data_IF_450939382056
#
_entry.id   IF_450939382056
#
_cell.length_a   1.000
_cell.length_b   1.000
_cell.length_c   1.000
_cell.angle_alpha   90.00
_cell.angle_beta   90.00
_cell.angle_gamma   90.00
#
_symmetry.space_group_name_H-M   'P 1'
#
loop_
_entity.id
_entity.type
_entity.pdbx_description
1 polymer ?
#
# COMPACT_ATOMS: atom_id res chain seq x y z
N UNK A 1 25.03 11.47 -1.51
CA UNK A 1 25.73 12.19 -2.58
C UNK A 1 24.94 10.77 -3.51
N UNK A 2 24.73 11.54 -4.48
CA UNK A 2 24.05 10.01 -5.78
C UNK A 2 25.19 9.56 -6.24
N UNK A 3 25.30 8.06 -6.54
CA UNK A 3 26.28 7.29 -7.20
C UNK A 3 25.75 6.81 -8.28
N UNK A 4 26.29 6.03 -9.06
CA UNK A 4 25.81 4.78 -10.13
C UNK A 4 25.96 3.36 -9.32
N UNK A 5 25.45 2.61 -9.63
CA UNK A 5 25.22 1.18 -8.99
C UNK A 5 25.93 0.45 -10.37
N UNK A 6 26.21 -0.65 -9.77
CA UNK A 6 26.79 -1.81 -10.74
C UNK A 6 25.78 -2.18 -12.12
N UNK A 7 24.66 -2.08 -11.76
CA UNK A 7 23.16 -2.39 -12.78
C UNK A 7 22.75 -0.69 -14.04
N UNK A 8 23.35 0.22 -13.50
CA UNK A 8 23.67 1.78 -14.24
C UNK A 8 22.51 2.47 -13.32
N UNK A 9 21.61 1.87 -12.42
CA UNK A 9 20.82 3.18 -12.00
C UNK A 9 21.10 4.03 -10.81
N UNK A 10 20.86 5.30 -10.63
CA UNK A 10 21.31 6.33 -9.66
C UNK A 10 20.86 5.51 -8.22
N UNK A 11 21.72 5.41 -7.31
CA UNK A 11 21.83 5.63 -5.93
C UNK A 11 22.59 6.18 -4.76
N UNK A 12 21.36 6.68 -3.71
CA UNK A 12 21.86 7.11 -2.52
C UNK A 12 22.30 5.98 -1.33
N UNK A 13 23.42 6.50 -1.58
CA UNK A 13 23.88 5.61 0.17
C UNK A 13 23.59 6.58 1.43
N UNK A 14 22.86 5.93 2.45
CA UNK A 14 22.33 6.50 3.30
C UNK A 14 22.33 4.81 4.73
N UNK A 15 23.18 5.85 5.78
CA UNK A 15 23.49 4.77 7.05
C UNK A 15 23.79 2.94 6.84
N UNK A 16 24.71 3.03 5.36
CA UNK A 16 25.15 1.31 4.75
C UNK A 16 23.88 1.31 4.35
N UNK A 17 22.88 1.40 3.40
CA UNK A 17 21.99 1.17 2.71
C UNK A 17 21.93 1.63 1.36
N UNK A 18 21.41 1.30 0.22
CA UNK A 18 21.38 1.52 -1.34
C UNK A 18 19.86 2.31 -1.28
N UNK A 19 19.73 3.03 -1.27
CA UNK A 19 18.45 3.69 -1.89
C UNK A 19 18.40 3.96 -3.15
N UNK A 20 17.58 3.71 -4.72
CA UNK A 20 17.78 3.59 -5.48
C UNK A 20 16.59 4.31 -6.34
N UNK A 21 16.63 5.13 -6.77
CA UNK A 21 16.08 6.75 -7.80
C UNK A 21 16.16 6.24 -9.21
N UNK A 22 14.99 5.07 -9.52
CA UNK A 22 14.62 4.53 -10.44
C UNK A 22 13.46 5.62 -11.22
N UNK A 23 13.20 5.78 -12.55
CA UNK A 23 12.15 5.65 -12.99
C UNK A 23 11.28 4.41 -13.18
N UNK A 24 9.90 4.61 -13.39
CA UNK A 24 9.17 3.15 -13.12
C UNK A 24 9.02 2.94 -14.49
N UNK A 25 9.12 1.38 -14.76
CA UNK A 25 8.37 0.80 -15.78
C UNK A 25 7.40 0.67 -15.99
N UNK A 26 6.81 1.09 -16.85
CA UNK A 26 5.57 1.34 -17.75
C UNK A 26 5.01 -0.24 -18.07
N UNK A 27 5.54 -1.00 -17.92
CA UNK A 27 5.41 -2.44 -18.09
C UNK A 27 4.95 -2.87 -17.03
N UNK A 28 3.98 -4.33 -16.84
CA UNK A 28 3.94 -5.07 -16.23
C UNK A 28 4.82 -6.44 -16.24
N UNK A 29 5.77 -6.44 -15.22
CA UNK A 29 6.69 -7.73 -15.15
C UNK A 29 6.22 -8.85 -15.20
N UNK A 30 5.00 -9.08 -14.42
CA UNK A 30 4.45 -10.49 -13.78
C UNK A 30 2.93 -10.57 -13.53
N UNK A 31 1.99 -11.07 -14.72
CA UNK A 31 0.77 -10.74 -13.90
C UNK A 31 0.24 -12.04 -12.46
N UNK A 32 -0.44 -11.02 -11.68
CA UNK A 32 -0.60 -11.42 -10.52
C UNK A 32 -2.28 -12.14 -10.50
N UNK A 33 -2.58 -12.06 -9.60
CA UNK A 33 -4.12 -12.26 -9.61
C UNK A 33 -5.04 -10.99 -9.34
N UNK A 34 -4.09 -10.47 -8.23
CA UNK A 34 -4.22 -8.87 -7.36
C UNK A 34 -3.06 -8.54 -7.77
N UNK A 35 -2.69 -7.07 -7.22
CA UNK A 35 -1.44 -7.08 -6.30
C UNK A 35 -1.70 -6.10 -5.21
N UNK A 36 -0.55 -6.01 -4.31
CA UNK A 36 -0.75 -5.51 -2.97
C UNK A 36 0.46 -4.41 -2.96
N UNK A 37 -0.58 -3.01 -2.61
CA UNK A 37 0.59 -2.42 -1.83
C UNK A 37 1.42 -2.92 -0.58
N UNK A 38 2.92 -2.33 -0.87
CA UNK A 38 3.91 -2.84 -0.10
C UNK A 38 4.61 -1.39 0.36
N UNK A 39 5.08 -1.49 1.67
CA UNK A 39 5.43 -0.30 2.31
C UNK A 39 6.80 0.38 1.42
N UNK A 40 6.54 1.50 1.13
CA UNK A 40 7.58 1.76 0.53
C UNK A 40 8.75 2.63 1.42
N UNK A 41 9.69 2.01 1.44
CA UNK A 41 11.12 2.90 2.48
C UNK A 41 11.93 3.96 2.30
N UNK A 42 10.71 4.63 1.35
CA UNK A 42 11.34 6.46 1.05
C UNK A 42 11.25 7.08 1.99
N UNK A 43 9.89 6.91 3.23
CA UNK A 43 10.66 7.86 4.18
C UNK A 43 11.31 7.95 5.33
N UNK A 44 12.04 7.25 5.57
CA UNK A 44 13.32 7.24 6.27
C UNK A 44 14.58 8.40 5.65
N UNK A 45 14.23 7.82 4.08
CA UNK A 45 15.32 8.58 3.07
C UNK A 45 15.08 10.08 2.76
N UNK A 46 13.47 10.27 2.88
CA UNK A 46 13.42 11.78 2.89
C UNK A 46 13.51 12.54 4.56
N UNK A 47 13.44 11.31 5.50
CA UNK A 47 13.17 11.73 6.78
C UNK A 47 12.01 12.22 7.22
N UNK A 48 10.92 11.43 6.79
CA UNK A 48 9.29 12.18 6.98
C UNK A 48 9.24 12.11 8.69
N UNK A 49 8.49 13.29 8.66
CA UNK A 49 8.10 13.50 10.78
C UNK A 49 6.79 13.95 10.20
N UNK A 50 5.86 14.05 11.08
CA UNK A 50 4.85 13.97 11.61
C UNK A 50 4.37 15.37 12.33
N UNK A 51 3.56 16.19 11.67
CA UNK A 51 3.74 17.39 12.39
C UNK A 51 2.95 17.42 13.47
N UNK A 52 2.18 16.38 13.98
CA UNK A 52 2.28 16.37 15.67
C UNK A 52 1.94 14.66 15.61
N UNK A 53 1.65 14.27 17.13
CA UNK A 53 1.68 12.81 17.48
C UNK A 53 -0.06 12.67 17.45
N UNK A 54 -0.07 11.70 16.29
CA UNK A 54 -1.44 11.46 16.21
C UNK A 54 -1.65 10.32 16.38
N UNK A 55 -3.18 9.71 17.25
CA UNK A 55 -3.53 8.26 17.38
C UNK A 55 -3.24 7.55 16.14
N UNK A 56 -2.90 6.27 16.51
CA UNK A 56 -2.76 5.35 14.73
C UNK A 56 -4.50 5.06 14.84
N UNK A 57 -5.00 4.65 13.64
CA UNK A 57 -6.26 4.25 13.72
C UNK A 57 -5.96 2.89 13.98
N UNK A 58 -6.87 2.26 14.27
CA UNK A 58 -7.24 0.97 14.71
C UNK A 58 -8.35 0.16 15.13
N UNK A 59 -8.56 -1.44 15.21
CA UNK A 59 -10.31 -1.37 15.42
C UNK A 59 -9.90 -1.72 16.96
N UNK A 60 -9.12 -0.86 18.18
CA UNK A 60 -9.02 -1.01 19.34
C UNK A 60 -9.23 0.20 19.93
N UNK A 61 -9.32 1.05 18.37
CA UNK A 61 -9.93 2.59 19.54
C UNK A 61 -11.25 2.63 19.69
N UNK A 62 -11.55 3.51 20.34
CA UNK A 62 -13.15 3.70 21.25
C UNK A 62 -13.83 4.28 19.88
N UNK A 63 -14.95 3.21 19.79
CA UNK A 63 -15.90 3.72 18.57
C UNK A 63 -15.78 2.95 17.18
N UNK A 64 -14.32 2.53 17.08
CA UNK A 64 -13.87 1.89 15.86
C UNK A 64 -13.93 0.04 15.87
N UNK A 65 -13.82 -0.75 16.71
CA UNK A 65 -14.15 -2.10 16.63
C UNK A 65 -14.78 -2.73 15.59
N UNK A 66 -14.70 -3.71 14.99
CA UNK A 66 -15.26 -4.31 14.27
C UNK A 66 -16.80 -4.14 14.25
N UNK A 67 -17.63 -4.21 15.18
CA UNK A 67 -18.99 -3.74 15.61
C UNK A 67 -19.43 -3.06 15.85
N UNK A 68 -18.56 -1.63 15.17
CA UNK A 68 -18.84 -0.23 15.16
C UNK A 68 -19.67 0.07 14.19
N UNK A 69 -20.89 0.78 14.74
CA UNK A 69 -21.99 1.69 13.79
C UNK A 69 -21.10 2.03 12.41
N UNK A 70 -19.55 1.74 12.01
CA UNK A 70 -19.32 2.31 10.54
C UNK A 70 -18.74 1.61 9.92
N UNK A 71 -19.66 0.33 10.36
CA UNK A 71 -19.01 -1.05 9.49
C UNK A 71 -20.19 -1.36 9.11
N UNK A 72 -20.19 -2.05 7.93
CA UNK A 72 -21.43 -2.46 7.13
C UNK A 72 -21.52 -3.74 6.83
N UNK A 73 -21.84 -4.86 7.20
CA UNK A 73 -21.25 -6.15 6.67
C UNK A 73 -22.30 -6.94 5.30
N UNK A 74 -21.53 -7.52 4.80
CA UNK A 74 -22.47 -7.64 3.28
C UNK A 74 -22.04 -9.46 3.36
N UNK A 75 -22.85 -10.54 2.94
CA UNK A 75 -23.07 -11.39 2.66
C UNK A 75 -22.29 -11.72 1.39
N UNK A 76 -21.27 -12.53 1.13
CA UNK A 76 -20.59 -13.11 -0.12
C UNK A 76 -21.29 -14.52 -0.13
N UNK A 77 -21.01 -14.53 -1.30
CA UNK A 77 -21.12 -15.97 -1.96
C UNK A 77 -20.88 -17.01 -1.49
N UNK A 78 -21.53 -18.30 -0.85
CA UNK A 78 -21.04 -19.25 0.04
C UNK A 78 -19.95 -20.18 -0.85
N UNK A 79 -19.42 -20.11 -1.81
CA UNK A 79 -18.10 -20.46 -2.42
C UNK A 79 -16.82 -19.60 -1.92
N UNK A 80 -17.03 -18.58 -1.47
CA UNK A 80 -16.25 -17.82 -1.14
C UNK A 80 -15.68 -18.22 -0.07
N UNK A 81 -16.68 -19.07 0.67
CA UNK A 81 -16.15 -19.18 2.38
C UNK A 81 -16.02 -18.57 3.69
N UNK A 82 -15.23 -18.25 4.62
CA UNK A 82 -15.10 -18.05 5.95
C UNK A 82 -15.25 -16.44 5.64
N UNK A 83 -14.78 -16.17 4.38
CA UNK A 83 -14.71 -14.38 3.73
C UNK A 83 -15.79 -13.36 3.65
N UNK A 84 -15.34 -12.82 4.71
CA UNK A 84 -16.30 -11.23 4.84
C UNK A 84 -15.93 -10.02 4.37
N UNK A 85 -17.29 -9.52 3.60
CA UNK A 85 -17.08 -8.19 2.86
C UNK A 85 -17.43 -7.12 4.54
N UNK A 86 -16.58 -5.96 4.39
CA UNK A 86 -17.06 -4.62 4.90
C UNK A 86 -17.13 -3.54 4.25
N UNK A 87 -17.97 -2.64 4.74
CA UNK A 87 -18.14 -1.26 3.57
C UNK A 87 -17.82 -0.52 4.90
N UNK A 88 -16.83 0.38 4.85
CA UNK A 88 -16.46 1.82 6.14
C UNK A 88 -17.58 3.08 5.63
N UNK A 89 -18.66 3.06 6.43
CA UNK A 89 -19.55 3.98 6.18
C UNK A 89 -19.56 4.77 7.46
N UNK A 90 -18.73 5.26 7.83
CA UNK A 90 -18.18 6.33 8.90
C UNK A 90 -18.35 7.68 7.65
N UNK A 91 -19.28 8.81 8.69
CA UNK A 91 -18.92 9.65 7.89
C UNK A 91 -16.97 10.33 7.90
N UNK A 92 -16.73 11.25 6.79
CA UNK A 92 -15.53 11.31 6.58
C UNK A 92 -15.18 12.25 8.14
N UNK A 93 -15.64 13.03 8.14
CA UNK A 93 -14.70 13.76 9.87
C UNK A 93 -14.51 13.28 10.92
N UNK A 94 -15.14 11.85 11.09
CA UNK A 94 -14.66 10.21 11.75
C UNK A 94 -13.47 10.38 11.72
N UNK A 95 -12.77 10.15 10.64
CA UNK A 95 -10.92 10.07 10.19
C UNK A 95 -10.38 11.21 10.81
N UNK A 96 -10.52 12.65 10.62
CA UNK A 96 -9.71 13.95 11.52
C UNK A 96 -8.91 13.76 12.44
N UNK A 97 -9.26 12.80 13.54
CA UNK A 97 -7.91 12.74 14.23
C UNK A 97 -7.06 11.56 14.12
N UNK A 98 -7.09 11.17 12.97
CA UNK A 98 -5.94 10.04 12.81
C UNK A 98 -4.99 10.36 11.62
N UNK A 99 -5.38 11.63 11.30
CA UNK A 99 -4.94 12.39 10.06
C UNK A 99 -4.02 13.51 10.42
N UNK A 100 -2.56 13.62 10.02
CA UNK A 100 -1.51 14.77 10.03
C UNK A 100 -1.19 14.94 8.96
N UNK A 101 -0.68 16.23 8.95
CA UNK A 101 0.54 16.73 7.64
C UNK A 101 2.23 16.25 7.93
N UNK A 102 2.54 16.01 6.98
CA UNK A 102 4.24 15.75 7.24
C UNK A 102 5.40 16.67 6.77
N UNK A 103 6.25 16.52 7.40
CA UNK A 103 7.82 17.42 7.25
C UNK A 103 8.67 16.36 6.49
N UNK A 104 8.89 16.98 5.36
CA UNK A 104 10.10 16.28 4.80
C UNK A 104 11.63 17.70 4.87
N UNK A 105 12.79 16.84 4.40
CA UNK A 105 13.78 17.74 3.41
C UNK A 105 13.46 18.23 2.77
N UNK A 106 13.95 19.62 2.31
CA UNK A 106 13.02 20.54 1.26
C UNK A 106 14.05 19.08 -0.28
N UNK A 107 15.49 19.56 0.19
CA UNK A 107 16.67 18.43 -0.63
C UNK A 107 16.03 17.63 -0.91
N UNK A 108 15.08 16.68 -0.41
CA UNK A 108 14.65 15.71 -0.85
C UNK A 108 12.90 15.07 -1.09
N UNK A 109 12.25 16.31 -1.42
CA UNK A 109 10.93 15.92 -1.19
C UNK A 109 10.19 15.63 -2.73
N UNK A 110 11.30 15.91 -3.70
CA UNK A 110 10.86 15.49 -4.85
C UNK A 110 11.01 13.79 -5.09
N UNK A 111 11.47 13.15 -4.39
CA UNK A 111 11.72 11.64 -4.35
C UNK A 111 10.16 10.97 -4.06
N UNK A 112 9.33 11.84 -3.33
CA UNK A 112 8.06 11.38 -2.84
C UNK A 112 7.14 11.01 -3.83
N UNK A 113 6.81 9.59 -4.23
CA UNK A 113 5.95 8.93 -5.08
C UNK A 113 4.86 9.35 -5.27
N UNK A 114 4.27 8.99 -6.49
CA UNK A 114 2.21 9.56 -6.67
C UNK A 114 1.81 8.61 -5.81
N UNK A 115 2.32 7.71 -5.37
CA UNK A 115 1.50 6.93 -4.35
C UNK A 115 2.69 6.06 -3.02
N UNK A 116 2.68 6.77 -2.18
CA UNK A 116 3.66 7.13 -0.87
C UNK A 116 3.23 6.58 0.43
N UNK A 117 3.92 5.71 0.98
CA UNK A 117 3.66 5.22 2.25
C UNK A 117 3.82 6.72 3.28
N UNK A 118 2.86 6.01 4.14
CA UNK A 118 2.81 7.72 5.68
C UNK A 118 2.10 6.72 6.77
N UNK A 119 1.75 7.01 7.58
CA UNK A 119 0.67 6.13 8.59
C UNK A 119 -0.27 5.77 7.93
N UNK A 120 -1.23 6.37 6.99
CA UNK A 120 -1.79 5.99 5.92
C UNK A 120 -1.63 5.98 4.06
N UNK A 121 -1.93 5.64 3.11
CA UNK A 121 -1.53 5.88 1.62
C UNK A 121 -1.71 7.37 1.71
N UNK A 122 -0.68 7.74 1.05
CA UNK A 122 -0.83 8.97 0.62
C UNK A 122 -0.65 9.20 -1.15
N UNK A 123 -1.88 10.10 -1.53
CA UNK A 123 -1.84 9.74 -3.18
C UNK A 123 -1.46 11.35 -3.68
N UNK A 124 -0.77 11.62 -5.07
CA UNK A 124 -1.14 12.50 -5.50
C UNK A 124 -2.32 12.53 -6.39
N UNK A 125 -2.58 13.63 -7.17
CA UNK A 125 -4.13 14.39 -7.73
C UNK A 125 -3.84 13.08 -9.04
N UNK A 126 -2.85 12.82 -9.96
CA UNK A 126 -2.90 12.21 -10.98
C UNK A 126 -3.83 10.62 -10.59
N UNK A 127 -3.04 10.24 -9.42
CA UNK A 127 -3.84 9.04 -9.12
C UNK A 127 -4.68 8.49 -8.58
N UNK A 128 -5.40 9.83 -7.68
CA UNK A 128 -6.77 10.18 -7.62
C UNK A 128 -8.17 10.48 -8.63
N UNK A 129 -7.62 11.40 -9.58
CA UNK A 129 -8.25 10.92 -10.95
C UNK A 129 -8.23 9.92 -11.44
N UNK A 130 -7.23 8.44 -11.04
CA UNK A 130 -8.01 7.59 -11.90
C UNK A 130 -8.86 6.55 -10.40
N UNK A 131 -8.03 6.88 -9.66
CA UNK A 131 -8.99 5.85 -8.67
C UNK A 131 -10.77 6.88 -8.58
N UNK A 132 -10.72 8.24 -8.58
CA UNK A 132 -12.31 8.48 -8.75
C UNK A 132 -12.98 8.28 -10.44
N UNK A 133 -12.30 7.93 -11.19
CA UNK A 133 -12.99 7.23 -12.35
C UNK A 133 -13.40 5.84 -12.53
N UNK A 134 -12.58 4.92 -11.38
CA UNK A 134 -12.80 3.66 -11.51
C UNK A 134 -13.65 3.56 -10.52
N UNK A 135 -13.46 3.93 -9.40
CA UNK A 135 -14.47 4.37 -8.08
C UNK A 135 -14.85 5.11 -6.92
N UNK A 136 -14.97 5.94 -7.66
CA UNK A 136 -14.77 7.39 -6.64
C UNK A 136 -15.93 7.05 -5.60
N UNK A 137 -17.45 6.31 -5.55
CA UNK A 137 -17.75 6.30 -4.24
C UNK A 137 -17.78 5.45 -2.99
N UNK A 138 -16.68 4.34 -3.57
CA UNK A 138 -16.00 3.25 -2.49
C UNK A 138 -14.54 4.03 -1.73
N UNK A 139 -14.50 5.43 -2.32
CA UNK A 139 -12.81 5.61 -1.41
C UNK A 139 -13.09 7.11 -0.86
N UNK A 140 -12.08 7.33 -0.05
CA UNK A 140 -12.00 8.63 0.51
C UNK A 140 -10.64 9.28 0.22
N UNK A 141 -10.64 10.34 0.22
CA UNK A 141 -9.88 11.46 -0.05
C UNK A 141 -9.67 12.54 0.92
N UNK A 142 -9.18 12.33 1.86
CA UNK A 142 -8.74 13.43 3.04
C UNK A 142 -7.10 14.70 2.17
N UNK A 143 -7.46 15.74 2.38
CA UNK A 143 -6.41 16.66 1.51
C UNK A 143 -5.20 16.48 2.96
N UNK A 144 -3.94 16.88 3.05
CA UNK A 144 -2.60 16.93 3.48
C UNK A 144 -1.80 17.88 2.70
N UNK A 145 -1.00 17.86 3.74
CA UNK A 145 0.04 19.15 3.61
C UNK A 145 1.66 18.74 3.30
N UNK A 146 2.24 18.85 3.16
CA UNK A 146 4.18 18.30 2.70
C UNK A 146 4.80 19.74 3.25
N UNK A 147 5.22 19.85 4.23
CA UNK A 147 5.76 21.21 4.85
C UNK A 147 8.21 20.82 4.79
N UNK A 148 8.30 21.95 4.84
CA UNK A 148 9.55 21.25 4.74
C UNK A 148 10.30 21.23 6.38
N UNK A 149 11.13 20.31 6.63
CA UNK A 149 10.91 19.35 8.10
C UNK A 149 11.89 21.09 8.96
N UNK A 150 12.78 22.10 8.24
CA UNK A 150 13.69 22.37 8.70
C UNK A 150 13.27 24.15 8.83
N UNK A 151 12.70 24.56 7.71
CA UNK A 151 11.79 25.96 7.76
C UNK A 151 10.35 25.89 8.04
N UNK A 152 9.76 25.02 8.08
CA UNK A 152 8.21 24.73 8.57
C UNK A 152 6.91 25.08 7.45
N UNK A 153 7.83 25.48 6.06
CA UNK A 153 7.14 26.71 4.84
C UNK A 153 6.27 25.51 4.24
N UNK A 154 5.47 25.55 3.47
CA UNK A 154 4.59 24.75 2.79
C UNK A 154 5.11 24.23 1.54
N UNK A 155 6.04 23.39 1.15
CA UNK A 155 6.05 22.57 0.15
C UNK A 155 5.25 22.32 -1.23
N UNK A 156 4.01 21.67 -0.35
CA UNK A 156 3.04 21.26 -1.29
C UNK A 156 1.62 20.73 -0.55
N UNK A 157 0.45 20.95 -1.09
CA UNK A 157 -1.01 20.44 -0.47
C UNK A 157 -1.79 19.97 -1.78
N UNK A 158 -0.90 19.30 -2.58
CA UNK A 158 -1.64 18.31 -3.33
C UNK A 158 -2.06 16.99 -3.19
N UNK A 159 -1.19 16.40 -2.32
CA UNK A 159 -1.37 15.03 -2.05
C UNK A 159 -2.62 14.73 -0.77
N UNK A 160 -3.16 13.32 -1.07
CA UNK A 160 -4.47 13.16 -0.26
C UNK A 160 -4.43 12.09 0.48
N UNK A 161 -4.40 11.86 1.37
CA UNK A 161 -4.62 10.26 2.43
C UNK A 161 -5.99 9.68 1.71
N UNK A 162 -6.15 8.46 0.99
CA UNK A 162 -6.76 7.78 0.12
C UNK A 162 -6.81 6.27 1.21
N UNK A 163 -8.03 6.27 1.36
CA UNK A 163 -9.01 5.02 2.25
C UNK A 163 -10.17 4.52 1.41
N UNK A 164 -9.08 3.14 0.81
CA UNK A 164 -10.32 2.18 0.96
C UNK A 164 -11.72 2.19 1.06
N UNK A 165 -12.92 1.84 1.13
CA UNK A 165 -13.97 1.61 2.13
C UNK A 165 -14.24 0.35 2.04
N UNK A 166 -13.91 -0.43 0.93
CA UNK A 166 -13.96 -2.04 0.93
C UNK A 166 -13.19 -3.04 1.52
N UNK A 167 -13.43 -3.63 2.57
CA UNK A 167 -12.65 -4.55 3.28
C UNK A 167 -12.90 -5.59 3.34
N UNK A 168 -12.02 -6.79 3.10
CA UNK A 168 -12.14 -7.97 3.09
C UNK A 168 -11.30 -8.49 4.50
N UNK A 169 -12.10 -9.25 4.97
CA UNK A 169 -12.03 -9.72 6.56
C UNK A 169 -11.71 -11.42 6.57
N UNK A 170 -11.07 -11.88 6.80
CA UNK A 170 -11.09 -13.57 7.10
C UNK A 170 -10.30 -13.94 8.53
N UNK A 171 -11.36 -14.21 9.23
CA UNK A 171 -11.26 -14.60 10.83
C UNK A 171 -11.67 -16.30 10.48
N UNK A 172 -10.30 -17.57 10.37
CA UNK A 172 -11.16 -18.47 9.50
C UNK A 172 -11.12 -19.66 11.47
N UNK A 173 -12.19 -20.20 11.74
CA UNK A 173 -12.16 -20.81 12.51
C UNK A 173 -11.45 -21.77 13.46
N UNK A 174 -10.28 -22.39 12.30
CA UNK A 174 -9.30 -23.08 11.98
C UNK A 174 -8.39 -22.42 11.31
N UNK A 175 -7.00 -21.78 12.16
CA UNK A 175 -5.49 -21.44 11.43
C UNK A 175 -5.41 -22.57 10.38
N UNK A 176 -4.68 -22.52 9.59
CA UNK A 176 -3.91 -23.49 8.63
C UNK A 176 -2.37 -23.72 9.16
N UNK A 177 -2.18 -24.49 9.06
CA UNK A 177 -0.48 -24.90 9.50
C UNK A 177 -0.01 -24.37 8.07
N UNK A 178 1.61 -24.10 8.00
CA UNK A 178 2.40 -23.53 7.06
C UNK A 178 2.51 -24.79 6.31
N UNK A 179 1.78 -24.89 5.17
CA UNK A 179 2.77 -25.49 3.81
C UNK A 179 3.68 -25.12 3.22
N UNK A 180 4.46 -25.46 2.83
CA UNK A 180 5.84 -25.34 2.57
C UNK A 180 5.81 -24.53 0.79
N UNK A 181 4.62 -24.96 0.65
CA UNK A 181 3.90 -23.95 -0.73
C UNK A 181 3.92 -22.33 -0.43
N UNK A 182 3.30 -22.22 0.71
CA UNK A 182 2.77 -20.36 0.88
C UNK A 182 3.76 -19.92 2.04
N UNK A 183 5.01 -20.60 1.60
CA UNK A 183 6.26 -19.25 1.88
C UNK A 183 6.04 -17.87 1.39
N UNK A 184 5.01 -17.31 1.59
CA UNK A 184 4.52 -16.02 0.70
C UNK A 184 5.99 -15.14 0.52
N UNK A 185 5.91 -14.61 -0.40
CA UNK A 185 6.43 -12.88 -0.80
C UNK A 185 7.27 -12.04 0.49
N UNK A 186 6.17 -11.55 1.20
CA UNK A 186 6.50 -10.49 1.60
C UNK A 186 5.55 -9.91 2.94
N UNK A 187 5.92 -8.86 3.32
CA UNK A 187 5.54 -8.26 5.09
C UNK A 187 4.34 -8.23 4.85
N UNK A 188 3.57 -8.21 5.88
CA UNK A 188 2.34 -7.94 6.25
C UNK A 188 1.48 -8.41 6.25
N UNK A 189 -0.43 -8.30 6.12
CA UNK A 189 -1.54 -8.72 6.39
C UNK A 189 -1.76 -9.88 5.51
N UNK A 190 -1.27 -8.78 4.26
CA UNK A 190 -1.67 -10.15 2.79
C UNK A 190 -0.90 -11.60 2.84
N UNK A 191 0.24 -11.39 3.58
CA UNK A 191 0.90 -12.17 4.06
C UNK A 191 1.10 -13.70 4.58
N UNK A 192 -0.24 -13.14 5.70
CA UNK A 192 -0.67 -14.18 6.85
C UNK A 192 -0.92 -15.56 6.15
N UNK A 193 -0.66 -16.64 6.66
CA UNK A 193 -0.38 -18.31 5.66
C UNK A 193 -1.99 -18.30 5.43
N UNK A 194 -2.49 -18.18 5.98
CA UNK A 194 -4.01 -18.72 5.50
C UNK A 194 -4.92 -18.06 4.76
N UNK A 195 -4.18 -16.35 5.07
CA UNK A 195 -5.11 -15.41 3.83
C UNK A 195 -4.27 -15.66 2.75
N UNK A 196 -2.76 -16.04 2.63
CA UNK A 196 -2.12 -16.01 1.13
C UNK A 196 -3.13 -17.86 0.55
N UNK A 197 -2.68 -18.55 1.42
CA UNK A 197 -2.89 -19.64 1.28
C UNK A 197 -4.40 -19.13 0.20
N UNK A 198 -5.36 -19.03 0.73
CA UNK A 198 -6.87 -18.89 0.58
C UNK A 198 -7.25 -17.69 -0.89
N UNK A 199 -6.24 -16.71 -1.24
CA UNK A 199 -6.11 -15.65 -2.45
C UNK A 199 -5.59 -16.66 -3.24
N UNK A 200 -4.68 -17.77 -2.74
CA UNK A 200 -3.95 -18.47 -3.67
C UNK A 200 -4.96 -19.66 -4.43
N UNK A 201 -5.24 -19.80 -3.54
CA UNK A 201 -6.47 -21.74 -4.05
C UNK A 201 -7.50 -21.45 -3.91
N UNK A 202 -8.30 -20.69 -3.42
CA UNK A 202 -10.09 -20.20 -3.56
C UNK A 202 -10.01 -19.10 -4.97
N UNK A 203 -10.48 -20.19 -5.93
CA UNK A 203 -11.14 -19.46 -7.31
C UNK A 203 -12.01 -18.18 -6.86
N UNK A 204 -12.95 -18.40 -5.95
CA UNK A 204 -14.81 -18.00 -6.08
C UNK A 204 -14.16 -16.81 -5.65
N UNK A 205 -13.13 -16.55 -4.62
CA UNK A 205 -12.99 -15.50 -3.98
C UNK A 205 -11.95 -14.95 -4.98
N UNK A 206 -11.35 -15.12 -5.43
CA UNK A 206 -10.23 -14.33 -6.88
C UNK A 206 -11.37 -13.66 -7.52
N UNK A 207 -12.52 -14.67 -8.16
CA UNK A 207 -13.29 -14.13 -9.39
C UNK A 207 -13.83 -13.05 -8.35
N UNK A 208 -14.62 -13.38 -7.26
CA UNK A 208 -15.09 -11.79 -7.02
C UNK A 208 -14.49 -10.66 -6.26
N UNK A 209 -13.38 -11.27 -6.29
CA UNK A 209 -11.98 -10.04 -5.65
C UNK A 209 -11.08 -9.31 -6.90
N UNK A 210 -11.34 -9.86 -8.04
CA UNK A 210 -10.75 -9.07 -9.52
C UNK A 210 -12.30 -8.26 -9.87
N UNK A 211 -13.54 -8.45 -9.19
CA UNK A 211 -14.31 -7.02 -9.56
C UNK A 211 -14.19 -6.18 -8.56
N UNK A 212 -13.48 -6.10 -7.80
CA UNK A 212 -12.75 -4.66 -6.75
C UNK A 212 -12.09 -4.24 -7.62
N UNK A 213 -12.19 -2.69 -8.45
CA UNK A 213 -10.75 -2.31 -8.57
C UNK A 213 -9.91 -1.44 -7.21
N UNK A 214 -10.33 -1.29 -6.12
CA UNK A 214 -9.68 -1.18 -5.47
C UNK A 214 -10.37 -1.82 -3.83
N UNK A 215 -9.36 -2.73 -2.55
CA UNK A 215 -10.17 -2.84 -1.30
C UNK A 215 -8.78 -2.97 -0.44
N UNK A 216 -9.36 -3.31 0.55
CA UNK A 216 -8.22 -3.82 1.54
C UNK A 216 -8.61 -4.54 3.11
N UNK A 217 -7.71 -5.65 3.22
CA UNK A 217 -8.05 -6.30 4.28
C UNK A 217 -7.94 -5.91 5.91
N UNK A 218 -8.85 -6.49 6.47
CA UNK A 218 -9.40 -6.29 7.69
C UNK A 218 -9.19 -4.68 7.80
N UNK A 219 -9.32 -4.39 9.32
CA UNK A 219 -8.88 -3.11 9.75
C UNK A 219 -7.99 -2.12 9.47
N UNK A 220 -7.23 -2.56 8.93
CA UNK A 220 -5.83 -1.60 8.93
C UNK A 220 -6.02 -0.69 7.52
N UNK A 221 -5.96 0.24 7.76
CA UNK A 221 -6.21 0.92 6.66
C UNK A 221 -5.02 1.64 5.48
N UNK A 222 -3.58 0.78 5.61
CA UNK A 222 -2.73 1.13 5.03
C UNK A 222 -3.00 -0.17 3.96
N UNK A 223 -3.42 -1.35 4.53
CA UNK A 223 -3.38 -2.73 3.64
C UNK A 223 -4.46 -2.31 2.27
N UNK A 224 -3.93 -2.00 0.83
CA UNK A 224 -4.65 -1.92 0.03
C UNK A 224 -3.82 -2.66 -0.89
N UNK A 225 -5.50 -3.37 -2.06
CA UNK A 225 -5.05 -4.29 -2.99
C UNK A 225 -5.89 -3.63 -4.62
N UNK A 226 -5.12 -4.44 -5.34
CA UNK A 226 -5.47 -3.48 -6.72
C UNK A 226 -5.78 -4.69 -7.49
N UNK A 227 -6.93 -5.18 -8.35
CA UNK A 227 -6.90 -5.68 -9.20
C UNK A 227 -6.15 -5.48 -10.56
N UNK A 228 -6.34 -6.73 -11.05
CA UNK A 228 -4.97 -6.56 -12.44
C UNK A 228 -5.36 -5.65 -13.67
N UNK A 229 -6.34 -5.55 -13.80
CA UNK A 229 -6.85 -4.22 -14.81
C UNK A 229 -6.14 -2.77 -14.41
N UNK A 230 -6.55 -2.49 -13.04
CA UNK A 230 -6.63 -1.40 -12.77
C UNK A 230 -4.62 -0.88 -12.06
N UNK A 231 -3.83 -2.10 -11.49
CA UNK A 231 -2.38 -1.82 -11.43
C UNK A 231 -2.22 -1.79 -12.77
N UNK A 232 -2.16 -2.62 -13.84
CA UNK A 232 -2.06 -2.39 -15.08
C UNK A 232 -1.78 -0.89 -15.74
N UNK A 233 -3.22 -0.58 -15.55
CA UNK A 233 -3.21 0.77 -15.81
C UNK A 233 -2.73 1.84 -15.47
N UNK A 234 -2.31 1.71 -14.20
CA UNK A 234 -1.53 3.28 -13.51
C UNK A 234 -0.17 2.59 -13.22
N UNK A 235 0.54 1.24 -13.73
CA UNK A 235 1.91 1.38 -14.41
C UNK A 235 2.21 2.05 -15.57
N UNK A 236 0.91 1.38 -16.50
CA UNK A 236 1.10 2.08 -17.73
C UNK A 236 0.92 4.03 -18.12
N UNK A 237 0.38 4.33 -17.01
CA UNK A 237 0.39 5.78 -17.02
C UNK A 237 1.69 6.41 -16.07
N UNK A 238 2.62 5.51 -15.48
CA UNK A 238 3.49 5.69 -15.29
C UNK A 238 3.84 6.00 -13.93
N UNK A 239 2.73 5.89 -12.98
CA UNK A 239 2.58 6.12 -12.01
C UNK A 239 3.22 5.52 -10.71
N UNK A 240 3.82 6.29 -10.18
CA UNK A 240 5.52 5.89 -9.44
C UNK A 240 4.47 5.42 -7.76
N UNK A 241 5.91 4.57 -7.43
CA UNK A 241 5.53 3.98 -5.76
C UNK A 241 4.57 2.25 -5.56
N UNK A 242 4.04 2.06 -6.93
CA UNK A 242 3.61 0.89 -7.34
C UNK A 242 4.91 -0.36 -6.72
N UNK A 243 4.53 -1.52 -6.43
CA UNK A 243 4.72 -2.61 -6.09
C UNK A 243 4.28 -3.56 -6.59
N UNK A 244 5.32 -4.55 -7.80
CA UNK A 244 4.94 -6.10 -8.25
C UNK A 244 4.62 -7.29 -7.22
N UNK A 245 3.92 -7.35 -6.57
CA UNK A 245 3.96 -8.38 -5.73
C UNK A 245 3.25 -9.43 -5.91
N UNK A 246 3.89 -10.60 -6.65
CA UNK A 246 2.99 -11.93 -7.16
C UNK A 246 2.89 -13.09 -6.39
N UNK A 247 1.21 -13.55 -6.35
CA UNK A 247 1.39 -14.97 -5.15
C UNK A 247 2.48 -16.14 -5.59
N UNK A 248 3.40 -15.93 -7.10
CA UNK A 248 4.21 -16.78 -7.45
C UNK A 248 5.58 -16.88 -6.95
N UNK A 249 6.11 -15.85 -6.47
CA UNK A 249 7.65 -16.20 -6.20
C UNK A 249 8.01 -14.52 -5.49
N UNK A 250 8.90 -15.07 -4.53
CA UNK A 250 9.71 -14.10 -3.93
C UNK A 250 11.03 -14.04 -3.94
N UNK A 251 11.95 -14.28 -5.16
CA UNK A 251 13.18 -14.23 -5.59
C UNK A 251 13.78 -13.16 -6.43
N UNK A 252 12.96 -12.64 -6.72
CA UNK A 252 13.82 -10.96 -7.33
C UNK A 252 13.43 -9.87 -6.20
N UNK A 253 13.58 -9.61 -5.46
CA UNK A 253 13.99 -8.47 -4.58
C UNK A 253 14.83 -7.88 -5.57
N UNK A 254 14.40 -7.55 -6.65
CA UNK A 254 15.35 -7.01 -7.51
C UNK A 254 14.45 -5.57 -6.84
N UNK A 255 15.47 -4.93 -5.79
CA UNK A 255 14.70 -3.94 -5.02
C UNK A 255 14.71 -2.31 -6.44
N UNK A 256 15.31 -2.71 -7.48
CA UNK A 256 15.83 -1.98 -8.52
C UNK A 256 14.20 -1.80 -9.38
N UNK A 257 13.19 -2.82 -8.77
CA UNK A 257 11.93 -2.41 -9.60
C UNK A 257 11.08 -1.63 -9.12
N UNK A 258 11.40 -0.88 -7.59
CA UNK A 258 10.79 -0.43 -6.82
C UNK A 258 11.02 1.15 -6.61
N UNK A 259 10.52 2.13 -7.09
CA UNK A 259 11.04 3.46 -7.22
C UNK A 259 11.12 3.58 -5.19
N UNK A 260 12.25 3.94 -4.73
CA UNK A 260 12.48 4.22 -3.32
C UNK A 260 12.07 3.32 -2.23
N UNK A 261 13.38 2.13 -2.78
CA UNK A 261 12.95 1.26 -1.65
C UNK A 261 14.77 1.33 -1.33
N UNK A 262 15.07 0.99 0.21
CA UNK A 262 16.96 0.27 0.39
C UNK A 262 16.78 -0.95 -0.17
N UNK A 263 17.73 -1.58 -0.39
CA UNK A 263 18.58 -3.04 -0.75
C UNK A 263 19.38 -3.06 0.21
N UNK A 264 18.82 -4.07 1.01
CA UNK A 264 20.25 -4.52 1.98
C UNK A 264 20.91 -5.58 0.81
N UNK A 265 21.87 -5.27 -0.07
CA UNK A 265 22.73 -6.30 0.05
C UNK A 265 23.83 -6.79 0.81
N UNK A 266 22.91 -7.70 1.30
CA UNK A 266 23.55 -9.05 2.41
C UNK A 266 23.37 -10.13 1.89
N UNK A 267 23.87 -10.99 1.10
CA UNK A 267 23.59 -12.35 0.56
C UNK A 267 22.89 -12.70 -0.89
N UNK A 268 23.42 -12.06 -1.82
CA UNK A 268 23.50 -12.61 -3.37
C UNK A 268 24.73 -13.39 -3.69
N UNK A 269 25.77 -13.52 -2.48
CA UNK A 269 27.16 -14.17 -2.93
C UNK A 269 26.92 -15.35 -1.50
N UNK A 270 26.47 -16.57 -2.64
CA UNK A 270 26.56 -17.86 -2.54
C UNK A 270 25.97 -18.65 -3.52
#
# INVERSE_FOLDING_TARGET
MIKKHKNGHDVIKLDGHDFILEEPSREVIREALFYVYYASTTGPVMEIEWVRDYPQFGPRNEGWSKDSPHRVWHDLPEEVGEWRLEILTAEPEGFAPFFTDIRVRRDRWHWMTDITEGNKLMVRPAVKAVIEELDKEMNYFFPMKVFDRDMGELISDEYHYWIPRRRLWFEPEVFKRSDRVVDMPFVGPFARIDTAWELTHNQALRAMAAEYPFWGLSASLTDVAFSNPVFHRLKSEGITGLVENTATGHWDRNYFQNIGHFGDLIAAEK
#
